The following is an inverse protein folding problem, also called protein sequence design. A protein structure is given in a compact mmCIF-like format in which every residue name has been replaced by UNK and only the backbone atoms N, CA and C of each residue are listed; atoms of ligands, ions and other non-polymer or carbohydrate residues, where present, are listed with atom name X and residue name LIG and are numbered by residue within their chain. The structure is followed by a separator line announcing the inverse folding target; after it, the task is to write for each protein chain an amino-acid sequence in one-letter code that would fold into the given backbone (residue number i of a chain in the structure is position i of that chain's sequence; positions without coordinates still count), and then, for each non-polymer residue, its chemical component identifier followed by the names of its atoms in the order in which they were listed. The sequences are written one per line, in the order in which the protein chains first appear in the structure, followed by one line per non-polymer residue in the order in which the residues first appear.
data_IF_711236868051
#
_entry.id   IF_711236868051
#
_cell.length_a   1.000
_cell.length_b   1.000
_cell.length_c   1.000
_cell.angle_alpha   90.00
_cell.angle_beta   90.00
_cell.angle_gamma   90.00
#
_symmetry.space_group_name_H-M   'P 1'
#
loop_
_entity.id
_entity.type
_entity.pdbx_description
1 polymer ?
#
# COMPACT_ATOMS: atom_id res chain seq x y z
N UNK A 1 -50.57 42.97 -32.04
CA UNK A 1 -49.61 42.38 -32.79
C UNK A 1 -48.89 41.44 -32.08
N UNK A 2 -48.88 40.26 -33.42
CA UNK A 2 -48.68 38.64 -32.26
C UNK A 2 -47.27 38.83 -32.13
N UNK A 3 -46.16 37.89 -31.48
CA UNK A 3 -45.02 38.16 -31.13
C UNK A 3 -44.78 36.32 -31.14
N UNK A 4 -44.56 36.09 -32.37
CA UNK A 4 -44.49 34.75 -32.63
C UNK A 4 -43.12 33.95 -31.82
N UNK A 5 -42.84 33.65 -30.72
CA UNK A 5 -41.89 33.11 -29.76
C UNK A 5 -41.37 31.88 -30.53
N UNK A 6 -40.51 31.90 -31.51
CA UNK A 6 -39.79 30.13 -31.78
C UNK A 6 -38.55 29.80 -30.67
N UNK A 7 -39.30 29.06 -29.81
CA UNK A 7 -38.39 28.22 -29.36
C UNK A 7 -37.73 27.29 -30.04
N UNK A 8 -36.07 27.50 -30.17
CA UNK A 8 -35.06 26.91 -30.49
C UNK A 8 -35.29 25.89 -28.66
N UNK A 9 -35.59 24.42 -29.36
CA UNK A 9 -35.01 23.68 -28.35
C UNK A 9 -34.02 23.08 -29.37
N UNK A 10 -32.69 23.32 -28.41
CA UNK A 10 -31.55 22.71 -28.54
C UNK A 10 -31.65 21.22 -27.81
N UNK A 11 -30.81 20.04 -28.53
CA UNK A 11 -31.49 18.88 -28.13
C UNK A 11 -30.04 18.35 -27.27
N UNK A 12 -30.03 18.45 -26.00
CA UNK A 12 -29.07 18.15 -25.10
C UNK A 12 -28.16 16.61 -25.37
N UNK A 13 -27.19 16.36 -26.20
CA UNK A 13 -26.64 15.13 -26.39
C UNK A 13 -25.71 14.82 -25.07
N UNK A 14 -26.43 14.13 -24.49
CA UNK A 14 -25.24 13.27 -23.25
C UNK A 14 -24.37 12.90 -23.99
N UNK A 15 -23.55 12.73 -24.43
CA UNK A 15 -22.26 11.97 -24.44
C UNK A 15 -22.30 11.64 -23.09
N UNK A 16 -22.54 9.85 -23.23
CA UNK A 16 -22.10 9.06 -21.69
C UNK A 16 -20.75 9.00 -22.42
N UNK A 17 -19.42 9.83 -22.04
CA UNK A 17 -18.10 9.17 -22.40
C UNK A 17 -18.38 7.70 -20.92
N UNK A 18 -18.22 7.01 -21.44
CA UNK A 18 -17.00 5.47 -20.77
C UNK A 18 -15.89 6.21 -21.15
N UNK A 19 -15.03 7.24 -20.36
CA UNK A 19 -13.70 7.01 -20.03
C UNK A 19 -13.62 5.94 -19.32
N UNK A 20 -12.82 4.84 -19.69
CA UNK A 20 -12.20 4.16 -18.59
C UNK A 20 -10.93 4.71 -18.23
N UNK A 21 -11.35 5.84 -17.18
CA UNK A 21 -10.00 6.41 -16.33
C UNK A 21 -9.89 5.33 -15.77
N UNK A 22 -8.54 4.63 -16.31
CA UNK A 22 -7.91 3.83 -15.32
C UNK A 22 -7.39 4.78 -14.00
N UNK A 23 -8.48 4.36 -13.33
CA UNK A 23 -8.04 5.18 -11.56
C UNK A 23 -6.65 4.28 -11.31
N UNK A 24 -5.65 5.57 -11.36
CA UNK A 24 -4.17 5.63 -11.12
C UNK A 24 -4.54 5.20 -9.79
N UNK A 25 -4.24 3.54 -9.10
CA UNK A 25 -4.07 3.56 -7.77
C UNK A 25 -3.29 4.56 -6.90
N UNK A 26 -3.30 5.10 -6.18
CA UNK A 26 -2.38 5.69 -4.78
C UNK A 26 -1.00 5.63 -4.72
N UNK A 27 -0.23 5.74 -4.78
CA UNK A 27 1.02 5.17 -4.07
C UNK A 27 1.33 5.63 -2.69
N UNK A 28 0.25 5.84 -1.61
CA UNK A 28 -0.12 5.70 -0.27
C UNK A 28 -0.99 4.69 -0.15
N UNK A 29 -0.75 4.44 1.27
CA UNK A 29 -1.28 3.26 2.17
C UNK A 29 -2.62 3.91 2.36
N UNK A 30 -3.81 3.82 1.76
CA UNK A 30 -5.13 4.03 2.19
C UNK A 30 -5.22 3.43 3.90
N UNK A 31 -4.91 3.69 5.16
CA UNK A 31 -4.88 3.33 6.36
C UNK A 31 -5.53 4.77 7.32
N UNK A 32 -6.48 4.18 7.41
CA UNK A 32 -6.93 5.43 9.11
C UNK A 32 -5.88 4.95 10.28
N UNK A 33 -4.82 3.98 10.44
CA UNK A 33 -4.26 3.65 10.99
C UNK A 33 -2.45 4.24 11.12
N UNK A 34 -2.60 5.19 9.96
CA UNK A 34 -1.19 5.57 10.06
C UNK A 34 -0.87 6.17 10.91
N UNK A 35 0.45 6.02 11.23
CA UNK A 35 1.46 6.43 12.56
C UNK A 35 1.59 5.44 13.92
N UNK A 36 0.55 4.29 13.63
CA UNK A 36 0.32 3.46 14.61
C UNK A 36 1.82 2.15 14.30
N UNK A 37 1.76 1.63 15.91
CA UNK A 37 2.99 0.74 15.92
C UNK A 37 2.35 -0.63 16.42
N UNK A 38 3.01 -1.64 15.72
CA UNK A 38 2.20 -2.72 16.13
C UNK A 38 3.81 -3.50 15.75
N UNK A 39 3.86 -4.52 17.23
CA UNK A 39 4.78 -5.37 17.31
C UNK A 39 4.01 -6.99 17.26
N UNK A 40 5.32 -8.14 16.46
CA UNK A 40 4.85 -9.87 16.72
C UNK A 40 5.83 -10.07 18.11
N UNK A 41 5.33 -11.55 18.35
CA UNK A 41 6.12 -12.12 19.77
C UNK A 41 7.27 -12.32 19.88
N UNK A 42 7.97 -11.80 18.42
CA UNK A 42 9.71 -11.99 18.70
C UNK A 42 10.20 -10.79 18.42
N UNK A 43 9.61 -9.30 19.04
CA UNK A 43 9.54 -8.36 19.14
C UNK A 43 10.36 -7.64 17.42
N UNK A 44 9.64 -8.33 16.29
CA UNK A 44 9.35 -7.67 15.20
C UNK A 44 8.84 -6.36 15.04
N UNK A 45 9.27 -5.00 14.94
CA UNK A 45 7.88 -4.08 14.70
C UNK A 45 7.69 -3.63 13.64
N UNK A 46 6.61 -3.32 13.53
CA UNK A 46 6.23 -2.33 12.55
C UNK A 46 5.07 -0.95 12.50
N UNK A 47 5.39 0.12 12.11
CA UNK A 47 4.95 1.26 11.60
C UNK A 47 4.10 1.18 10.48
N UNK A 48 3.40 2.11 9.78
CA UNK A 48 2.53 1.91 8.90
C UNK A 48 2.38 3.73 8.51
N UNK A 49 3.29 4.36 7.52
CA UNK A 49 3.11 5.80 7.73
C UNK A 49 1.79 5.87 6.30
N UNK A 50 2.02 7.08 5.85
CA UNK A 50 1.28 7.66 4.95
C UNK A 50 1.33 6.91 3.51
N UNK A 51 3.04 7.18 2.84
CA UNK A 51 3.95 6.87 2.41
C UNK A 51 4.45 5.40 2.03
N UNK A 52 4.77 4.86 3.31
CA UNK A 52 5.70 3.68 3.62
C UNK A 52 5.45 2.67 4.42
N UNK A 53 5.69 2.06 4.41
CA UNK A 53 6.09 1.29 6.06
C UNK A 53 7.23 1.38 6.33
N UNK A 54 7.54 0.89 8.28
CA UNK A 54 8.92 1.23 8.33
C UNK A 54 8.84 -0.68 9.52
N UNK A 55 10.01 -0.80 9.15
CA UNK A 55 10.52 -2.25 10.08
C UNK A 55 11.29 -2.08 10.87
N UNK A 56 11.59 -2.95 12.43
CA UNK A 56 12.69 -2.79 13.23
C UNK A 56 12.30 -4.29 13.58
N UNK A 57 13.87 -4.69 13.36
CA UNK A 57 14.24 -5.81 13.42
C UNK A 57 15.96 -5.75 13.73
N UNK A 58 16.17 -6.85 15.21
CA UNK A 58 17.83 -6.73 15.66
C UNK A 58 18.33 -5.80 15.13
N UNK A 59 17.89 -4.47 15.93
CA UNK A 59 18.52 -3.40 15.37
C UNK A 59 18.73 -2.94 14.50
N UNK A 60 18.35 -3.23 13.85
CA UNK A 60 17.98 -2.54 11.99
C UNK A 60 16.77 -1.56 11.82
N UNK A 61 16.69 -0.62 11.28
CA UNK A 61 15.19 0.33 10.72
C UNK A 61 14.90 0.35 9.27
N UNK A 62 14.04 -0.10 8.61
CA UNK A 62 13.88 -0.38 7.27
C UNK A 62 12.99 0.43 6.61
N UNK A 63 12.82 1.37 6.03
CA UNK A 63 11.64 2.09 5.49
C UNK A 63 11.89 1.40 3.76
N UNK A 64 10.11 0.60 3.69
CA UNK A 64 9.96 0.50 2.42
C UNK A 64 8.76 1.70 1.59
N UNK A 65 9.05 1.86 0.32
CA UNK A 65 7.93 2.51 -0.05
C UNK A 65 6.57 1.58 -0.62
N UNK A 66 5.52 2.20 0.01
CA UNK A 66 4.00 1.94 -0.32
C UNK A 66 3.54 1.89 -1.56
N UNK A 67 4.77 2.49 -2.75
CA UNK A 67 4.57 2.80 -3.94
C UNK A 67 4.80 1.95 -4.86
N UNK A 68 4.40 1.91 -6.24
CA UNK A 68 5.14 1.25 -7.42
C UNK A 68 6.40 1.83 -7.62
N UNK A 69 7.62 0.82 -8.04
CA UNK A 69 9.15 1.19 -8.20
C UNK A 69 9.73 -0.37 -8.38
N UNK A 70 10.86 0.20 -8.46
CA UNK A 70 11.96 -0.85 -8.37
C UNK A 70 12.52 -0.70 -7.00
N UNK A 71 12.89 -1.45 -6.62
CA UNK A 71 13.65 -1.65 -5.14
C UNK A 71 15.07 -3.01 -4.67
N UNK A 72 15.31 -2.55 -3.42
CA UNK A 72 16.25 -3.88 -3.47
C UNK A 72 15.60 -4.51 -1.92
N UNK A 73 15.81 -6.04 -1.85
CA UNK A 73 15.53 -6.35 -1.36
C UNK A 73 16.05 -6.45 0.07
N UNK A 74 15.67 -5.51 1.63
CA UNK A 74 16.41 -5.98 2.55
C UNK A 74 16.79 -6.96 3.06
N UNK A 75 16.80 -8.99 2.61
CA UNK A 75 16.71 -9.63 2.72
C UNK A 75 18.01 -9.96 2.15
N UNK A 76 18.11 -10.25 0.86
CA UNK A 76 18.98 -10.94 -0.10
C UNK A 76 19.60 -9.78 -0.95
N UNK A 77 19.40 -8.61 -0.93
CA UNK A 77 19.74 -7.46 -1.81
C UNK A 77 20.03 -7.15 -3.12
N UNK A 78 18.74 -8.49 -3.51
CA UNK A 78 18.33 -8.31 -5.41
C UNK A 78 17.74 -7.48 -5.55
N UNK A 79 16.99 -6.98 -6.92
CA UNK A 79 16.24 -6.31 -6.86
C UNK A 79 15.12 -6.45 -7.07
N UNK A 80 14.20 -5.53 -6.80
CA UNK A 80 12.62 -6.39 -7.45
C UNK A 80 11.62 -5.14 -7.91
N UNK A 81 10.68 -5.79 -8.52
CA UNK A 81 9.56 -4.55 -8.85
C UNK A 81 8.53 -4.39 -8.41
N UNK A 82 8.00 -3.73 -7.43
CA UNK A 82 6.75 -3.79 -6.75
C UNK A 82 5.92 -2.85 -7.61
N UNK A 83 4.46 -3.41 -7.61
CA UNK A 83 3.14 -2.58 -8.49
C UNK A 83 2.24 -3.32 -7.62
N UNK A 84 1.45 -1.84 -7.17
CA UNK A 84 -0.04 -2.24 -6.66
C UNK A 84 -0.73 -2.56 -7.61
N UNK A 85 -1.74 -3.77 -6.33
CA UNK A 85 -2.83 -4.83 -7.18
C UNK A 85 -3.95 -3.84 -6.66
N UNK A 86 -4.07 -3.66 -5.92
CA UNK A 86 -5.24 -2.71 -5.12
C UNK A 86 -5.05 -2.13 -3.90
N UNK A 87 -5.62 -1.17 -3.53
CA UNK A 87 -5.13 0.18 -2.28
C UNK A 87 -6.62 0.58 -1.85
N UNK A 88 -7.26 -0.26 -0.72
CA UNK A 88 -8.27 -0.16 -0.21
C UNK A 88 -8.47 0.65 1.34
N UNK A 89 -9.45 0.97 2.14
CA UNK A 89 -9.27 0.97 2.98
C UNK A 89 -8.72 0.05 4.31
N UNK A 90 -8.07 0.46 4.58
CA UNK A 90 -6.71 -0.56 5.49
C UNK A 90 -6.58 -1.89 4.88
N UNK A 91 -6.13 -2.07 3.47
CA UNK A 91 -5.87 -2.97 2.32
C UNK A 91 -4.98 -2.97 1.35
N UNK A 92 -4.12 -2.90 1.86
CA UNK A 92 -3.26 -2.72 0.20
C UNK A 92 -2.15 -3.93 -0.15
N UNK A 93 -2.11 -4.35 -1.52
CA UNK A 93 -1.83 -5.43 -1.97
C UNK A 93 -0.85 -4.99 -3.43
N UNK A 94 0.33 -5.73 -2.93
CA UNK A 94 1.66 -5.62 -4.41
C UNK A 94 1.69 -6.56 -5.38
N UNK A 95 1.79 -6.88 -6.55
CA UNK A 95 2.73 -7.75 -7.19
C UNK A 95 4.45 -7.44 -6.39
N UNK A 96 5.05 -8.70 -6.53
CA UNK A 96 6.35 -8.30 -6.26
C UNK A 96 6.86 -9.06 -7.52
N UNK A 97 8.00 -8.63 -7.86
CA UNK A 97 8.92 -9.60 -9.12
C UNK A 97 10.01 -9.54 -8.90
N UNK A 98 11.15 -10.56 -8.50
CA UNK A 98 12.50 -10.10 -8.28
C UNK A 98 12.92 -10.33 -9.72
N UNK A 99 14.28 -9.34 -10.10
CA UNK A 99 15.05 -9.16 -11.12
C UNK A 99 16.41 -10.14 -10.60
N UNK A 100 16.34 -10.81 -11.12
CA UNK A 100 17.71 -12.09 -10.93
C UNK A 100 17.79 -13.27 -10.24
N UNK A 101 18.67 -13.74 -9.45
CA UNK A 101 18.27 -15.26 -8.88
C UNK A 101 18.10 -14.51 -7.28
N UNK A 102 16.64 -15.01 -7.02
CA UNK A 102 16.28 -14.49 -5.80
C UNK A 102 15.76 -16.05 -5.27
N UNK A 103 15.87 -16.59 -3.64
CA UNK A 103 15.06 -17.58 -3.04
C UNK A 103 14.23 -17.00 -2.45
N UNK A 104 13.52 -16.17 -2.80
CA UNK A 104 12.05 -15.84 -2.40
C UNK A 104 11.17 -15.79 -3.75
N UNK A 105 10.26 -16.38 -3.92
CA UNK A 105 9.58 -16.37 -5.20
C UNK A 105 8.98 -15.26 -5.60
N UNK A 106 9.08 -14.94 -6.42
CA UNK A 106 7.46 -13.58 -7.10
C UNK A 106 5.85 -13.71 -6.99
N UNK A 107 5.57 -12.65 -6.50
CA UNK A 107 4.39 -13.02 -6.24
C UNK A 107 3.52 -11.83 -5.37
N UNK A 108 2.29 -11.83 -4.57
CA UNK A 108 1.24 -11.42 -4.10
C UNK A 108 2.12 -11.01 -2.67
N UNK A 109 2.88 -9.32 -2.44
CA UNK A 109 2.42 -9.17 -0.92
C UNK A 109 1.18 -8.62 -0.64
N UNK A 110 0.89 -9.16 0.42
CA UNK A 110 -0.55 -8.09 1.19
C UNK A 110 -0.18 -7.29 2.39
N UNK A 111 -0.72 -6.45 3.03
CA UNK A 111 -0.56 -5.89 3.95
C UNK A 111 -2.11 -5.49 4.83
N UNK A 112 -2.71 -5.44 5.71
CA UNK A 112 -4.34 -5.36 5.81
C UNK A 112 -4.49 -5.39 7.67
N UNK A 113 -5.17 -4.00 8.34
CA UNK A 113 -5.31 -3.77 9.40
C UNK A 113 -6.60 -4.21 9.57
N UNK A 114 -6.60 -4.99 10.74
CA UNK A 114 -8.23 -4.79 11.05
C UNK A 114 -9.01 -3.53 11.28
N UNK A 115 -10.08 -3.76 11.37
CA UNK A 115 -11.49 -2.70 11.34
C UNK A 115 -10.92 -1.54 12.78
N UNK A 116 -10.20 -2.56 13.84
CA UNK A 116 -10.50 -2.06 15.01
C UNK A 116 -8.71 -1.24 15.18
N UNK A 117 -8.22 -1.55 14.57
CA UNK A 117 -6.36 -1.33 13.95
C UNK A 117 -5.50 -1.90 15.30
N UNK A 118 -6.69 -2.99 15.79
CA UNK A 118 -5.73 -3.59 17.05
C UNK A 118 -4.70 -4.97 16.27
N UNK A 119 -5.05 -5.21 15.13
CA UNK A 119 -3.96 -6.28 14.82
C UNK A 119 -3.65 -5.88 13.07
N UNK A 120 -2.61 -6.04 12.91
CA UNK A 120 -1.62 -5.91 11.35
C UNK A 120 -1.63 -7.26 10.76
N UNK A 121 -1.68 -8.16 9.90
CA UNK A 121 -1.18 -9.05 9.32
C UNK A 121 -0.45 -8.50 7.59
N UNK A 122 0.17 -9.20 7.80
CA UNK A 122 1.01 -9.14 6.36
C UNK A 122 1.20 -10.94 5.93
N UNK A 123 1.24 -10.44 4.99
CA UNK A 123 1.23 -12.04 3.78
C UNK A 123 2.50 -11.62 3.12
N UNK A 124 3.57 -12.58 3.12
CA UNK A 124 4.52 -12.25 1.75
C UNK A 124 4.41 -12.70 0.91
N UNK A 125 4.90 -13.15 -0.34
CA UNK A 125 4.76 -13.40 -1.57
C UNK A 125 5.58 -15.34 -1.26
N UNK A 126 5.96 -15.82 -0.67
CA UNK A 126 6.37 -17.35 -0.21
C UNK A 126 4.80 -17.76 0.57
N UNK A 127 3.68 -16.91 0.89
CA UNK A 127 2.58 -17.28 1.46
C UNK A 127 3.27 -17.46 3.25
N UNK A 128 3.61 -16.83 3.79
CA UNK A 128 4.26 -16.85 5.14
C UNK A 128 3.34 -15.88 5.48
N UNK A 129 2.88 -15.80 6.52
CA UNK A 129 1.73 -14.80 7.43
C UNK A 129 2.35 -14.48 8.37
N UNK A 130 2.39 -13.43 8.84
CA UNK A 130 2.69 -12.41 10.25
C UNK A 130 1.78 -11.63 10.81
N UNK A 131 1.20 -11.99 12.17
CA UNK A 131 0.46 -11.16 12.73
C UNK A 131 1.18 -10.39 13.81
N UNK A 132 0.50 -9.15 13.88
CA UNK A 132 0.96 -7.97 14.94
C UNK A 132 0.31 -7.55 15.11
N UNK A 133 0.29 -7.02 17.01
CA UNK A 133 -0.55 -6.92 17.66
C UNK A 133 0.14 -5.41 18.11
N UNK A 134 -0.97 -4.44 17.75
CA UNK A 134 -0.88 -2.51 18.11
C UNK A 134 -0.35 -2.90 19.49
N UNK A 135 0.44 -1.74 19.78
CA UNK A 135 1.36 -1.38 21.13
C UNK A 135 1.30 -0.06 20.91
N UNK A 136 1.20 0.29 22.49
CA UNK A 136 1.33 2.23 22.85
C UNK A 136 2.75 2.88 22.45
N UNK A 137 3.72 1.64 23.22
CA UNK A 137 5.27 1.54 22.71
C UNK A 137 5.45 2.71 21.47
N UNK A 138 6.94 3.73 21.83
CA UNK A 138 7.36 4.75 20.63
C UNK A 138 8.35 3.63 20.18
N UNK A 139 7.93 3.46 18.43
CA UNK A 139 8.41 2.88 17.73
C UNK A 139 10.18 3.05 17.94
N UNK A 140 10.78 1.72 18.15
CA UNK A 140 12.22 1.86 18.50
C UNK A 140 12.88 2.67 17.07
N UNK A 141 12.87 2.45 16.38
CA UNK A 141 13.59 2.80 15.06
C UNK A 141 13.44 4.86 14.62
N UNK A 142 14.26 5.66 14.94
CA UNK A 142 13.85 7.25 14.71
C UNK A 142 14.01 7.38 13.37
N UNK A 143 15.10 6.88 12.64
CA UNK A 143 15.27 6.84 11.42
C UNK A 143 15.96 6.02 10.27
N UNK A 144 14.70 5.17 9.73
CA UNK A 144 14.99 3.84 9.07
C UNK A 144 15.08 4.53 7.79
N UNK A 145 16.59 3.57 7.28
CA UNK A 145 16.96 3.78 6.32
C UNK A 145 16.24 3.30 5.17
N UNK A 146 15.77 3.80 3.85
CA UNK A 146 15.45 3.17 2.85
C UNK A 146 16.19 1.86 2.08
N UNK A 147 15.15 1.12 2.09
CA UNK A 147 15.55 -0.48 1.54
C UNK A 147 15.54 -0.06 -0.31
#
# INVERSE_FOLDING_TARGET
MRYINVIFILSLILFTGCSDDEESLSNTFNSTHAGSVWVDTNNYWFRINVDSEDDYWDGKCTRYSSGDGTFNSSQEGVQYTQTILRNEANFISYQVEYIGESTLPDGTFTMSVNSTGTKLTIKQTNNIEYVFTKVTDSFPGTDCKPN
#
